data_IF_446442721832
#
_entry.id   IF_446442721832
#
_cell.length_a   1.000
_cell.length_b   1.000
_cell.length_c   1.000
_cell.angle_alpha   90.00
_cell.angle_beta   90.00
_cell.angle_gamma   90.00
#
_symmetry.space_group_name_H-M   'P 1'
#
loop_
_entity.id
_entity.type
_entity.pdbx_description
1 polymer ?
#
# COMPACT_ATOMS: atom_id res chain seq x y z
N UNK A 1 28.88 37.37 -83.76
CA UNK A 1 28.35 36.73 -84.27
C UNK A 1 27.71 35.85 -84.23
N UNK A 2 26.28 35.19 -84.81
CA UNK A 2 25.59 34.05 -84.41
C UNK A 2 24.52 34.62 -83.34
N UNK A 3 23.29 35.15 -83.93
CA UNK A 3 21.59 35.38 -84.03
C UNK A 3 21.26 33.72 -83.65
N UNK A 4 20.60 33.01 -82.79
CA UNK A 4 19.74 31.45 -82.80
C UNK A 4 18.42 32.24 -83.30
N UNK A 5 17.72 31.35 -84.19
CA UNK A 5 16.12 31.53 -84.84
C UNK A 5 15.65 30.67 -84.30
N UNK A 6 14.17 31.11 -84.54
CA UNK A 6 12.95 30.80 -83.51
C UNK A 6 12.58 29.10 -84.25
N UNK A 7 12.15 28.13 -83.08
CA UNK A 7 10.10 28.08 -83.50
C UNK A 7 9.35 27.77 -83.02
N UNK A 8 8.45 28.49 -82.57
CA UNK A 8 6.93 28.41 -82.97
C UNK A 8 6.57 27.15 -81.88
N UNK A 9 4.99 27.63 -81.49
CA UNK A 9 3.86 27.13 -81.13
C UNK A 9 3.23 26.38 -80.14
N UNK A 10 1.70 27.20 -80.36
CA UNK A 10 0.81 26.80 -79.31
C UNK A 10 0.44 26.93 -78.16
N UNK A 11 -0.63 27.77 -77.84
CA UNK A 11 -0.94 28.07 -76.52
C UNK A 11 -2.30 27.27 -75.86
N UNK A 12 -2.12 27.15 -74.55
CA UNK A 12 -2.95 26.17 -73.60
C UNK A 12 -3.43 27.26 -72.58
N UNK A 13 -4.20 27.93 -72.12
CA UNK A 13 -4.85 28.47 -70.89
C UNK A 13 -4.73 27.42 -69.68
N UNK A 14 -4.51 28.36 -68.78
CA UNK A 14 -4.57 27.34 -67.41
C UNK A 14 -5.80 27.77 -66.98
N UNK A 15 -6.59 25.87 -66.45
CA UNK A 15 -7.84 25.69 -66.11
C UNK A 15 -7.78 25.52 -64.83
N UNK A 16 -8.51 25.48 -63.61
CA UNK A 16 -7.75 25.87 -61.87
C UNK A 16 -7.51 24.42 -61.64
N UNK A 17 -6.27 24.30 -60.79
CA UNK A 17 -6.40 23.79 -59.13
C UNK A 17 -6.78 22.64 -59.07
N UNK A 18 -6.13 21.69 -59.03
CA UNK A 18 -6.16 20.34 -58.94
C UNK A 18 -5.36 20.67 -57.08
N UNK A 19 -6.33 20.48 -56.40
CA UNK A 19 -6.32 20.18 -55.16
C UNK A 19 -5.75 18.71 -54.93
N UNK A 20 -4.54 18.96 -54.41
CA UNK A 20 -4.27 17.67 -54.13
C UNK A 20 -5.05 16.54 -53.22
N UNK A 21 -5.68 15.36 -53.35
CA UNK A 21 -6.06 14.56 -52.81
C UNK A 21 -5.35 14.04 -51.56
N UNK A 22 -6.01 14.10 -50.50
CA UNK A 22 -4.71 13.53 -49.22
C UNK A 22 -5.01 12.30 -49.35
N UNK A 23 -3.33 11.99 -48.91
CA UNK A 23 -3.08 10.26 -49.31
C UNK A 23 -3.90 9.72 -48.16
N UNK A 24 -4.39 8.43 -48.75
CA UNK A 24 -4.99 7.82 -47.77
C UNK A 24 -4.44 6.94 -46.37
N UNK A 25 -5.27 7.81 -45.67
CA UNK A 25 -4.45 7.43 -44.29
C UNK A 25 -4.61 5.94 -44.04
N UNK A 26 -3.93 4.83 -44.23
CA UNK A 26 -4.44 3.47 -44.21
C UNK A 26 -4.64 3.65 -42.34
N UNK A 27 -6.03 3.36 -42.23
CA UNK A 27 -6.43 3.42 -40.68
C UNK A 27 -5.89 1.89 -40.76
N UNK A 28 -4.90 1.41 -39.58
CA UNK A 28 -3.94 0.43 -39.33
C UNK A 28 -5.42 -0.22 -38.41
N UNK A 29 -6.08 -0.71 -38.47
CA UNK A 29 -6.85 -1.36 -37.04
C UNK A 29 -5.89 -2.50 -36.60
N UNK A 30 -5.83 -2.22 -34.85
CA UNK A 30 -5.12 -2.62 -34.26
C UNK A 30 -5.53 -4.25 -34.83
N UNK A 31 -4.76 -5.45 -35.01
CA UNK A 31 -4.70 -6.81 -35.06
C UNK A 31 -5.57 -7.07 -33.77
N UNK A 32 -6.91 -7.91 -33.99
CA UNK A 32 -7.40 -8.37 -32.73
C UNK A 32 -7.06 -9.63 -32.72
N UNK A 33 -5.82 -9.44 -32.01
CA UNK A 33 -5.21 -10.48 -31.24
C UNK A 33 -6.83 -11.00 -30.19
N UNK A 34 -6.73 -12.49 -31.09
CA UNK A 34 -7.78 -13.18 -29.82
C UNK A 34 -6.98 -12.98 -28.07
N UNK A 35 -7.76 -12.20 -27.40
CA UNK A 35 -7.54 -12.09 -26.23
C UNK A 35 -7.85 -13.49 -25.42
N UNK A 36 -6.66 -14.26 -25.28
CA UNK A 36 -6.50 -15.53 -24.81
C UNK A 36 -7.46 -15.62 -23.67
N UNK A 37 -8.86 -16.25 -23.78
CA UNK A 37 -9.45 -16.72 -22.96
C UNK A 37 -8.82 -17.56 -21.61
N UNK A 38 -8.38 -17.04 -20.45
CA UNK A 38 -7.28 -17.83 -20.03
C UNK A 38 -8.12 -19.10 -19.42
N UNK A 39 -8.09 -20.51 -20.75
CA UNK A 39 -8.74 -21.77 -19.65
C UNK A 39 -7.84 -21.90 -18.67
N UNK A 40 -7.96 -21.48 -17.85
CA UNK A 40 -7.40 -22.03 -16.55
C UNK A 40 -8.93 -21.24 -15.72
N UNK A 41 -9.18 -22.63 -14.80
CA UNK A 41 -10.24 -22.12 -13.92
C UNK A 41 -9.67 -21.06 -12.60
N UNK A 42 -9.63 -20.01 -12.87
CA UNK A 42 -9.38 -18.75 -11.78
C UNK A 42 -9.62 -19.70 -10.53
N UNK A 43 -8.56 -19.37 -9.29
CA UNK A 43 -9.28 -19.88 -8.14
C UNK A 43 -10.37 -18.92 -7.72
N UNK A 44 -11.22 -19.69 -7.24
CA UNK A 44 -12.74 -19.32 -6.73
C UNK A 44 -12.32 -18.56 -5.17
N UNK A 45 -11.81 -16.96 -5.40
CA UNK A 45 -11.55 -16.43 -4.80
C UNK A 45 -13.03 -16.18 -3.43
N UNK A 46 -12.33 -16.87 -2.15
CA UNK A 46 -14.16 -16.44 -0.90
C UNK A 46 -14.70 -15.03 -1.09
N UNK A 47 -15.75 -15.38 -0.77
CA UNK A 47 -16.13 -13.88 -1.16
C UNK A 47 -15.84 -12.45 -0.39
N UNK A 48 -15.07 -12.66 0.35
CA UNK A 48 -14.68 -11.75 1.52
C UNK A 48 -13.23 -11.23 0.79
N UNK A 49 -12.58 -12.46 0.21
CA UNK A 49 -11.33 -11.50 -0.27
C UNK A 49 -11.63 -11.03 -1.95
N UNK A 50 -12.74 -11.54 -2.48
CA UNK A 50 -13.05 -10.80 -4.15
C UNK A 50 -13.29 -9.52 -3.57
N UNK A 51 -14.24 -9.33 -2.72
CA UNK A 51 -14.89 -8.26 -2.48
C UNK A 51 -13.92 -7.00 -1.71
N UNK A 52 -12.71 -7.44 -1.09
CA UNK A 52 -11.47 -6.57 -0.50
C UNK A 52 -11.06 -6.62 -2.24
N UNK A 53 -10.28 -7.22 -2.64
CA UNK A 53 -9.77 -6.99 -4.29
C UNK A 53 -10.67 -6.01 -4.92
N UNK A 54 -11.91 -6.16 -5.19
CA UNK A 54 -12.49 -5.56 -5.64
C UNK A 54 -12.65 -3.87 -5.50
N UNK A 55 -12.91 -3.78 -4.24
CA UNK A 55 -12.56 -2.43 -3.82
C UNK A 55 -11.37 -1.69 -3.93
N UNK A 56 -10.16 -2.59 -3.48
CA UNK A 56 -8.86 -2.11 -3.72
C UNK A 56 -8.82 -1.73 -5.18
N UNK A 57 -9.16 -2.48 -6.44
CA UNK A 57 -9.30 -2.42 -7.68
C UNK A 57 -9.87 -1.32 -8.13
N UNK A 58 -11.27 -1.13 -7.33
CA UNK A 58 -12.10 0.64 -7.65
C UNK A 58 -11.19 1.99 -7.41
N UNK A 59 -10.60 1.79 -6.05
CA UNK A 59 -9.45 2.75 -5.37
C UNK A 59 -8.68 2.82 -6.39
N UNK A 60 -7.67 1.94 -7.05
CA UNK A 60 -6.85 1.89 -7.54
C UNK A 60 -7.08 3.07 -9.33
N UNK A 61 -8.19 2.46 -9.73
CA UNK A 61 -8.94 3.12 -10.75
C UNK A 61 -9.10 4.30 -10.74
N UNK A 62 -9.78 4.77 -9.29
CA UNK A 62 -9.72 6.02 -8.90
C UNK A 62 -8.59 6.77 -8.78
N UNK A 63 -8.00 6.32 -7.91
CA UNK A 63 -6.50 6.91 -8.15
C UNK A 63 -5.88 7.31 -9.68
N UNK A 64 -6.15 6.59 -10.52
CA UNK A 64 -5.19 6.96 -11.94
C UNK A 64 -6.30 7.61 -12.45
N UNK A 65 -7.57 8.07 -12.17
CA UNK A 65 -8.65 9.06 -12.88
C UNK A 65 -8.31 10.46 -12.21
N UNK A 66 -8.22 10.27 -10.82
CA UNK A 66 -7.66 11.80 -10.08
C UNK A 66 -6.12 12.29 -10.76
N UNK A 67 -5.34 10.86 -10.57
CA UNK A 67 -3.69 11.70 -11.28
C UNK A 67 -3.82 12.52 -12.67
N UNK A 68 -4.41 11.25 -13.54
CA UNK A 68 -5.12 12.26 -15.16
C UNK A 68 -5.53 13.35 -15.02
N UNK A 69 -6.41 13.55 -13.60
CA UNK A 69 -7.06 15.24 -13.91
C UNK A 69 -6.52 16.22 -13.86
N UNK A 70 -5.33 15.41 -12.70
CA UNK A 70 -4.58 16.43 -12.22
C UNK A 70 -3.79 16.63 -13.13
N UNK A 71 -3.20 16.04 -13.81
CA UNK A 71 -2.10 16.58 -15.02
C UNK A 71 -2.70 17.18 -16.08
N UNK A 72 -4.17 16.69 -16.36
CA UNK A 72 -4.96 17.99 -16.95
C UNK A 72 -5.02 19.15 -16.62
N UNK A 73 -5.07 19.75 -15.37
CA UNK A 73 -5.31 20.79 -14.41
C UNK A 73 -4.16 21.52 -14.63
N UNK A 74 -2.95 20.82 -14.25
CA UNK A 74 -1.75 21.27 -14.49
C UNK A 74 -1.25 21.84 -15.87
N UNK A 75 -1.26 20.91 -16.94
CA UNK A 75 -1.20 21.33 -18.09
C UNK A 75 -2.23 22.81 -18.78
N UNK A 76 -3.42 22.51 -17.87
CA UNK A 76 -4.41 23.92 -18.07
C UNK A 76 -3.76 24.93 -17.28
N UNK A 77 -2.88 25.42 -16.87
CA UNK A 77 -2.25 26.40 -16.11
C UNK A 77 -2.94 26.54 -15.02
N UNK A 78 -3.82 25.82 -14.21
CA UNK A 78 -4.67 25.65 -13.01
C UNK A 78 -3.97 25.36 -11.97
N UNK A 79 -3.63 24.14 -11.98
CA UNK A 79 -2.79 23.54 -10.60
C UNK A 79 -1.02 24.00 -10.98
N UNK A 80 0.04 24.51 -10.06
CA UNK A 80 1.03 24.78 -10.51
C UNK A 80 1.50 23.19 -10.08
N UNK A 81 1.10 22.22 -9.01
CA UNK A 81 1.61 21.03 -9.12
C UNK A 81 0.40 20.09 -9.01
N UNK A 82 0.72 19.01 -9.76
CA UNK A 82 -0.18 17.52 -9.75
C UNK A 82 -0.02 17.17 -8.02
N UNK A 83 0.62 17.28 -7.21
CA UNK A 83 0.27 16.69 -5.63
C UNK A 83 -0.41 17.54 -5.29
N UNK A 84 -1.09 18.42 -5.36
CA UNK A 84 -1.66 20.02 -5.02
C UNK A 84 -3.24 19.26 -4.89
N UNK A 85 -3.70 18.66 -6.40
CA UNK A 85 -5.09 18.08 -6.61
C UNK A 85 -5.61 17.31 -5.00
N UNK A 86 -4.55 16.66 -4.12
CA UNK A 86 -5.00 16.34 -3.02
C UNK A 86 -5.58 17.56 -1.80
N UNK A 87 -5.30 18.08 -2.07
CA UNK A 87 -5.52 19.54 -1.45
C UNK A 87 -7.15 20.02 -1.82
N UNK A 88 -7.93 20.12 -3.11
CA UNK A 88 -8.99 20.11 -3.61
C UNK A 88 -9.65 18.81 -2.54
N UNK A 89 -11.74 19.72 -2.39
CA UNK A 89 -12.69 19.11 -2.14
C UNK A 89 -12.86 17.94 -3.16
N UNK A 90 -13.86 17.34 -3.22
CA UNK A 90 -14.23 16.87 -4.31
C UNK A 90 -15.34 17.34 -5.46
N UNK A 91 -15.93 18.29 -4.75
CA UNK A 91 -16.77 19.26 -5.66
C UNK A 91 -16.24 20.41 -6.29
N UNK A 92 -14.99 20.65 -5.57
CA UNK A 92 -14.15 21.81 -6.30
C UNK A 92 -13.19 20.78 -7.28
N UNK A 93 -12.78 19.13 -7.37
CA UNK A 93 -12.16 18.76 -8.19
C UNK A 93 -12.53 18.88 -9.27
N UNK A 94 -14.31 18.34 -9.40
CA UNK A 94 -14.90 18.23 -9.91
C UNK A 94 -15.09 19.34 -11.47
N UNK A 95 -15.58 20.23 -10.31
CA UNK A 95 -15.68 21.20 -11.25
C UNK A 95 -14.59 21.76 -12.19
N UNK A 96 -13.37 21.80 -11.64
CA UNK A 96 -12.35 21.98 -12.27
C UNK A 96 -11.91 21.33 -13.31
N UNK A 97 -12.45 20.00 -13.37
CA UNK A 97 -12.37 18.96 -14.51
C UNK A 97 -13.34 19.64 -15.79
N UNK A 98 -14.38 19.79 -15.04
CA UNK A 98 -15.80 20.07 -16.15
C UNK A 98 -15.25 21.97 -16.76
N UNK A 99 -13.76 22.72 -16.10
CA UNK A 99 -13.68 23.76 -17.01
C UNK A 99 -14.18 25.20 -16.23
N UNK A 100 -14.83 24.47 -15.14
CA UNK A 100 -14.73 25.58 -13.95
C UNK A 100 -13.40 26.16 -13.64
N UNK A 101 -13.89 27.24 -12.57
CA UNK A 101 -12.49 28.01 -11.90
C UNK A 101 -12.15 26.71 -10.71
N UNK A 102 -10.45 27.34 -10.49
CA UNK A 102 -10.17 26.82 -8.96
C UNK A 102 -10.35 27.49 -7.86
N UNK A 103 -10.25 27.15 -6.71
CA UNK A 103 -10.78 27.79 -5.95
C UNK A 103 -9.33 28.79 -5.72
N UNK A 104 -9.66 30.41 -5.06
CA UNK A 104 -8.85 31.40 -4.75
C UNK A 104 -7.76 30.97 -3.77
N UNK A 105 -8.14 30.43 -2.74
CA UNK A 105 -7.36 30.06 -1.90
C UNK A 105 -6.38 28.42 -2.14
N UNK A 106 -6.55 27.93 -2.79
CA UNK A 106 -6.15 26.54 -3.35
C UNK A 106 -4.40 26.68 -3.46
N UNK A 107 -3.94 27.67 -3.59
CA UNK A 107 -2.14 28.13 -3.57
C UNK A 107 -1.92 27.96 -2.23
N UNK A 108 -3.00 28.35 -1.22
CA UNK A 108 -2.32 29.18 0.40
C UNK A 108 -2.61 27.86 0.81
N UNK A 109 -3.25 26.35 1.08
CA UNK A 109 -3.60 25.76 0.86
C UNK A 109 -3.21 24.45 1.89
N UNK A 110 -2.11 23.79 2.69
CA UNK A 110 -1.07 23.03 3.18
C UNK A 110 -2.29 21.72 3.52
N UNK A 111 -1.64 20.80 3.13
CA UNK A 111 -2.03 19.79 3.59
C UNK A 111 -2.26 19.46 5.15
N UNK A 112 -3.06 18.73 5.62
CA UNK A 112 -3.74 18.73 6.77
C UNK A 112 -2.18 18.06 7.98
N UNK A 113 -2.39 18.51 9.42
CA UNK A 113 -1.24 17.63 9.53
C UNK A 113 -1.54 15.97 9.89
N UNK A 114 -0.37 15.45 9.65
CA UNK A 114 -0.76 14.07 10.03
C UNK A 114 -1.14 14.20 11.62
N UNK A 115 -2.20 13.58 12.25
CA UNK A 115 -3.18 13.68 12.87
C UNK A 115 -2.82 12.02 14.20
N UNK A 116 -1.55 12.43 15.15
CA UNK A 116 -1.44 11.10 15.84
C UNK A 116 -2.19 9.95 15.89
N UNK A 117 -1.16 9.03 15.60
CA UNK A 117 -2.27 7.25 15.18
C UNK A 117 -3.09 7.22 16.04
N UNK A 118 -4.44 6.87 15.64
CA UNK A 118 -5.59 6.63 16.76
C UNK A 118 -5.31 5.34 17.35
N UNK A 119 -5.77 5.17 18.84
CA UNK A 119 -5.58 4.24 19.84
C UNK A 119 -5.44 2.91 19.25
N UNK A 120 -4.51 1.71 20.12
CA UNK A 120 -5.13 0.45 19.63
C UNK A 120 -6.61 0.25 19.51
N UNK A 121 -7.01 0.52 20.77
CA UNK A 121 -8.47 0.13 20.95
C UNK A 121 -9.35 1.78 21.41
N UNK A 122 -10.18 2.38 20.70
CA UNK A 122 -11.36 3.29 20.76
C UNK A 122 -12.80 3.26 20.09
N UNK A 123 -13.62 3.98 20.95
CA UNK A 123 -14.80 4.58 20.18
C UNK A 123 -14.64 5.77 19.84
N UNK A 124 -15.44 6.01 18.77
CA UNK A 124 -15.70 7.36 18.62
C UNK A 124 -17.30 8.22 19.13
N UNK A 125 -17.07 8.59 20.22
CA UNK A 125 -18.09 9.41 20.94
C UNK A 125 -19.16 10.15 19.95
N UNK A 126 -20.53 10.84 20.46
CA UNK A 126 -21.36 11.44 19.67
C UNK A 126 -20.86 12.56 18.91
N UNK A 127 -20.24 13.36 19.47
CA UNK A 127 -19.70 14.39 18.98
C UNK A 127 -18.48 14.51 17.96
N UNK A 128 -18.01 13.20 17.85
CA UNK A 128 -17.01 12.78 16.94
C UNK A 128 -15.07 12.69 17.45
N UNK A 129 -15.28 12.72 18.57
CA UNK A 129 -14.04 12.65 19.36
C UNK A 129 -13.67 11.19 19.53
N UNK A 130 -12.79 10.96 18.94
CA UNK A 130 -11.77 9.58 19.52
C UNK A 130 -11.57 9.80 20.95
N UNK A 131 -12.23 8.58 21.66
CA UNK A 131 -11.98 7.94 22.92
C UNK A 131 -11.13 6.99 23.17
N UNK A 132 -9.91 7.27 23.86
CA UNK A 132 -9.60 5.14 23.92
C UNK A 132 -10.30 4.73 24.86
N UNK A 133 -10.06 3.21 23.99
CA UNK A 133 -10.21 2.39 25.43
C UNK A 133 -9.79 1.34 26.35
N UNK A 134 -9.16 1.57 27.25
CA UNK A 134 -8.28 0.82 27.87
C UNK A 134 -9.17 -0.61 28.34
N UNK A 135 -8.74 -2.15 27.69
CA UNK A 135 -9.29 -3.40 27.81
C UNK A 135 -8.81 -3.11 29.76
N UNK A 136 -9.55 -3.64 30.73
CA UNK A 136 -10.16 -3.68 31.99
C UNK A 136 -9.97 -5.42 31.89
N UNK A 137 -9.26 -5.96 31.42
CA UNK A 137 -9.26 -7.37 31.53
C UNK A 137 -7.94 -7.88 32.57
N UNK A 138 -8.53 -9.01 32.89
CA UNK A 138 -7.01 -9.31 34.18
C UNK A 138 -5.78 -9.15 33.43
N UNK A 139 -4.78 -8.94 33.53
CA UNK A 139 -3.40 -8.28 32.95
C UNK A 139 -2.99 -9.95 33.23
N UNK A 140 -3.12 -10.43 31.63
CA UNK A 140 -2.50 -11.45 31.45
C UNK A 140 -1.23 -10.62 30.11
N UNK A 141 -0.27 -10.29 30.25
CA UNK A 141 0.64 -9.83 29.95
C UNK A 141 0.43 -10.44 27.68
N UNK A 142 -0.40 -11.25 27.56
CA UNK A 142 -0.73 -10.96 26.08
C UNK A 142 -1.94 -10.76 25.21
N UNK A 143 -1.55 -10.78 24.20
CA UNK A 143 -2.29 -10.38 22.85
C UNK A 143 -3.19 -12.07 22.66
N UNK A 144 -4.23 -11.85 21.97
CA UNK A 144 -4.47 -13.25 21.24
C UNK A 144 -3.38 -14.35 20.10
N UNK A 145 -3.52 -15.10 20.84
CA UNK A 145 -2.51 -16.28 19.99
C UNK A 145 -3.19 -16.25 18.81
N UNK A 146 -2.60 -16.43 17.40
CA UNK A 146 -3.03 -16.17 15.78
C UNK A 146 -2.69 -17.43 15.40
N UNK A 147 -1.24 -17.84 15.48
CA UNK A 147 -0.12 -19.22 15.01
C UNK A 147 0.30 -19.39 15.96
N UNK A 148 0.25 -20.67 15.88
CA UNK A 148 0.38 -21.91 17.36
C UNK A 148 2.18 -22.38 17.39
N UNK A 149 2.81 -22.51 18.61
CA UNK A 149 4.15 -22.44 18.67
C UNK A 149 4.90 -21.49 19.71
N UNK A 150 5.83 -21.59 20.13
CA UNK A 150 7.19 -20.92 21.34
C UNK A 150 7.91 -20.65 20.61
N UNK A 151 8.14 -19.40 20.40
CA UNK A 151 9.95 -18.89 20.52
C UNK A 151 9.90 -17.52 21.08
N UNK A 152 11.63 -17.93 21.61
CA UNK A 152 12.37 -16.24 22.04
C UNK A 152 13.39 -15.74 21.36
N UNK A 153 13.44 -14.63 21.26
CA UNK A 153 14.45 -13.71 20.08
C UNK A 153 14.37 -12.32 20.98
N UNK A 154 15.10 -11.30 19.89
CA UNK A 154 14.95 -10.15 20.27
C UNK A 154 14.33 -9.37 19.35
N UNK A 155 13.28 -8.78 20.34
CA UNK A 155 13.05 -7.28 19.70
C UNK A 155 13.09 -6.18 18.40
N UNK A 156 12.48 -6.49 17.45
CA UNK A 156 13.40 -5.90 16.19
C UNK A 156 12.00 -5.03 15.56
N UNK A 157 12.16 -4.01 15.52
CA UNK A 157 10.90 -2.89 14.58
C UNK A 157 10.47 -2.74 13.23
N UNK A 158 11.40 -3.69 12.56
CA UNK A 158 11.37 -3.97 11.07
C UNK A 158 12.12 -2.98 10.41
N UNK A 159 12.96 -1.83 10.97
CA UNK A 159 13.70 -1.28 10.60
C UNK A 159 15.46 -1.56 10.51
N UNK A 160 16.42 -1.63 9.82
CA UNK A 160 18.01 -1.60 10.06
C UNK A 160 18.02 -2.99 10.48
N UNK A 161 19.56 -3.21 11.03
CA UNK A 161 19.97 -5.02 10.87
C UNK A 161 19.05 -5.48 11.47
N UNK A 162 18.34 -6.74 10.89
CA UNK A 162 17.61 -7.80 11.30
C UNK A 162 18.35 -8.96 12.22
N UNK A 163 18.30 -8.76 13.65
CA UNK A 163 18.63 -9.61 14.16
C UNK A 163 18.19 -11.13 13.92
N UNK A 164 19.26 -12.25 13.93
CA UNK A 164 19.09 -13.67 13.79
C UNK A 164 17.80 -14.33 14.14
N UNK A 165 17.39 -13.83 15.64
CA UNK A 165 16.61 -14.26 16.40
C UNK A 165 15.31 -13.49 16.19
N UNK A 166 14.87 -12.57 15.49
CA UNK A 166 13.85 -11.63 15.27
C UNK A 166 12.92 -11.65 15.85
N UNK A 167 11.79 -11.06 16.60
CA UNK A 167 10.47 -11.51 17.05
C UNK A 167 10.48 -9.51 16.45
N UNK A 168 9.63 -9.52 15.07
CA UNK A 168 8.99 -8.21 15.44
C UNK A 168 8.11 -7.45 15.85
N UNK A 169 7.84 -6.76 16.23
CA UNK A 169 6.80 -6.26 16.98
C UNK A 169 6.49 -4.93 16.94
N UNK A 170 5.26 -4.44 16.58
CA UNK A 170 4.73 -3.73 15.31
C UNK A 170 3.12 -3.30 15.85
N UNK A 171 2.95 -2.19 16.01
CA UNK A 171 1.69 -1.40 15.90
C UNK A 171 0.64 -2.19 15.19
N UNK A 172 0.84 -2.23 13.78
CA UNK A 172 -0.32 -2.52 13.26
C UNK A 172 0.39 -3.90 11.48
N UNK A 173 -0.39 -4.51 11.58
CA UNK A 173 0.02 -5.92 10.72
C UNK A 173 -0.46 -5.04 8.99
N UNK A 174 0.88 -4.40 8.21
CA UNK A 174 0.86 -3.58 7.18
C UNK A 174 1.49 -4.63 6.10
N UNK A 175 0.74 -4.85 5.19
CA UNK A 175 0.72 -5.80 3.91
C UNK A 175 1.97 -5.94 3.45
N UNK A 176 2.96 -4.36 3.66
CA UNK A 176 4.82 -4.19 3.36
C UNK A 176 5.22 -5.22 4.61
N UNK A 177 4.62 -5.63 5.73
CA UNK A 177 5.73 -6.53 6.28
C UNK A 177 5.98 -8.22 5.83
N UNK A 178 4.90 -8.64 4.83
CA UNK A 178 4.78 -10.08 4.30
C UNK A 178 6.55 -10.40 3.92
N UNK A 179 7.00 -9.77 3.38
CA UNK A 179 8.58 -10.41 2.93
C UNK A 179 9.69 -10.98 3.73
N UNK A 180 9.09 -9.99 5.10
CA UNK A 180 10.03 -9.87 6.19
C UNK A 180 9.58 -11.75 7.31
N UNK A 181 8.52 -12.18 6.74
CA UNK A 181 8.07 -13.57 7.67
C UNK A 181 8.57 -14.13 7.66
N UNK A 182 9.24 -14.90 6.76
CA UNK A 182 10.50 -16.29 6.65
C UNK A 182 11.56 -15.77 7.32
N UNK A 183 12.00 -14.76 7.54
CA UNK A 183 13.43 -14.52 8.54
C UNK A 183 13.10 -14.40 9.66
N UNK A 184 11.57 -14.28 10.53
CA UNK A 184 11.45 -14.19 11.35
C UNK A 184 11.53 -15.48 12.77
N UNK A 185 11.64 -14.71 14.11
CA UNK A 185 11.39 -16.06 14.95
C UNK A 185 10.12 -16.07 15.41
N UNK A 186 9.56 -15.07 15.68
CA UNK A 186 7.57 -14.61 16.22
C UNK A 186 7.59 -13.54 15.64
N UNK A 187 6.10 -12.94 15.83
CA UNK A 187 5.42 -11.89 15.43
C UNK A 187 4.78 -11.34 16.47
N UNK A 188 4.56 -10.21 16.79
CA UNK A 188 3.67 -9.73 17.67
C UNK A 188 3.42 -8.30 17.55
N UNK A 189 1.69 -8.24 16.97
CA UNK A 189 1.51 -6.74 16.55
C UNK A 189 0.15 -6.50 17.72
N UNK A 190 0.32 -4.84 18.21
CA UNK A 190 -0.70 -4.16 18.81
C UNK A 190 -1.86 -4.25 18.76
N UNK A 191 -2.41 -4.31 17.12
CA UNK A 191 -3.42 -3.98 16.56
C UNK A 191 -3.41 -5.13 15.49
N UNK A 192 -4.74 -5.94 15.11
CA UNK A 192 -4.76 -6.81 13.98
C UNK A 192 -6.03 -7.68 14.19
N UNK A 193 -6.41 -8.58 13.35
CA UNK A 193 -7.36 -9.69 13.36
C UNK A 193 -7.12 -10.77 13.16
N UNK A 194 -7.06 -11.46 14.46
CA UNK A 194 -6.57 -13.08 13.97
C UNK A 194 -6.83 -13.74 12.36
N UNK A 195 -8.12 -13.73 11.89
CA UNK A 195 -8.44 -13.89 10.30
C UNK A 195 -7.95 -12.94 9.22
N UNK A 196 -7.15 -11.71 9.43
CA UNK A 196 -6.04 -10.72 8.52
C UNK A 196 -5.15 -11.34 7.95
N UNK A 197 -4.82 -10.83 6.73
CA UNK A 197 -4.01 -11.83 5.56
C UNK A 197 -2.92 -11.94 6.10
N UNK A 198 -2.01 -11.40 7.17
CA UNK A 198 -0.78 -11.45 8.11
C UNK A 198 -0.69 -12.10 8.71
N UNK A 199 -1.71 -12.59 9.41
CA UNK A 199 -2.45 -13.18 10.42
C UNK A 199 -2.04 -14.79 9.73
N UNK A 200 -3.02 -14.77 8.71
CA UNK A 200 -2.88 -16.36 8.13
C UNK A 200 -1.41 -17.32 7.63
N UNK A 201 -0.93 -15.58 6.73
CA UNK A 201 0.37 -16.12 6.07
C UNK A 201 1.49 -16.42 7.72
N UNK A 202 1.51 -15.30 8.31
CA UNK A 202 2.54 -16.41 9.89
C UNK A 202 1.94 -17.96 10.24
N UNK A 203 0.48 -18.18 9.95
CA UNK A 203 0.36 -19.44 10.24
C UNK A 203 1.01 -20.48 8.99
N UNK A 204 0.42 -19.79 7.83
CA UNK A 204 1.46 -21.16 6.93
C UNK A 204 3.07 -20.95 6.53
N UNK A 205 3.84 -20.30 7.30
CA UNK A 205 5.12 -20.00 7.89
C UNK A 205 5.28 -21.06 8.81
N UNK A 206 4.36 -21.50 10.00
CA UNK A 206 4.78 -21.72 10.74
C UNK A 206 4.89 -20.69 12.01
N UNK A 207 4.86 -19.33 11.49
CA UNK A 207 5.80 -18.61 12.58
C UNK A 207 4.48 -17.66 13.94
N UNK A 208 5.08 -18.23 15.28
CA UNK A 208 4.89 -18.11 16.53
C UNK A 208 4.41 -16.75 16.35
N UNK A 209 2.56 -16.44 16.07
CA UNK A 209 1.68 -15.10 16.20
C UNK A 209 1.08 -14.40 17.20
N UNK A 210 0.91 -13.23 17.76
CA UNK A 210 0.17 -12.88 18.94
C UNK A 210 -0.31 -11.64 18.15
N UNK A 211 -1.62 -10.89 18.42
CA UNK A 211 -2.68 -9.73 17.95
C UNK A 211 -3.26 -9.59 18.87
N UNK A 212 -3.41 -8.65 18.50
CA UNK A 212 -4.40 -7.48 19.98
C UNK A 212 -3.43 -7.36 21.51
N UNK A 213 -2.07 -7.57 21.05
CA UNK A 213 -1.29 -7.21 22.18
C UNK A 213 -0.97 -5.81 22.49
N UNK A 214 -1.96 -5.07 23.41
CA UNK A 214 -2.03 -3.83 23.89
C UNK A 214 -0.82 -3.06 23.79
N UNK A 215 -0.71 -1.90 24.00
CA UNK A 215 0.78 -1.46 23.84
C UNK A 215 2.14 -2.22 23.89
N UNK A 216 2.40 -3.09 22.57
CA UNK A 216 3.29 -4.16 22.67
C UNK A 216 4.77 -3.46 22.44
N UNK A 217 4.43 -2.26 21.66
CA UNK A 217 5.63 -1.41 20.93
C UNK A 217 6.17 -0.39 22.04
N UNK A 218 5.69 -0.29 23.07
CA UNK A 218 5.81 0.51 24.33
C UNK A 218 6.60 -0.62 25.37
N UNK A 219 6.05 -1.25 25.42
CA UNK A 219 6.62 -2.38 26.60
C UNK A 219 7.60 -3.33 26.64
N UNK A 220 7.89 -3.66 24.68
CA UNK A 220 8.75 -4.41 24.55
C UNK A 220 9.40 -3.41 23.48
N UNK A 221 10.51 -2.20 24.06
CA UNK A 221 11.42 -1.83 23.15
C UNK A 221 12.34 -2.54 22.17
N UNK A 222 12.75 -2.34 21.09
CA UNK A 222 13.81 -2.76 20.12
C UNK A 222 15.21 -3.39 20.81
N UNK A 223 15.67 -4.37 20.69
CA UNK A 223 16.73 -5.08 21.45
C UNK A 223 16.50 -5.76 23.00
N UNK A 224 14.79 -5.76 23.35
CA UNK A 224 14.56 -6.51 24.31
C UNK A 224 14.57 -8.26 23.87
N UNK A 225 14.99 -9.28 24.75
CA UNK A 225 14.72 -10.19 24.94
C UNK A 225 13.24 -10.36 25.51
N UNK A 226 12.63 -11.17 24.13
CA UNK A 226 11.24 -11.44 24.48
C UNK A 226 10.75 -13.12 24.04
N UNK A 227 10.10 -13.59 24.73
CA UNK A 227 9.19 -15.01 24.56
C UNK A 227 7.98 -14.59 24.05
N UNK A 228 7.04 -15.54 23.06
CA UNK A 228 6.27 -15.16 22.48
C UNK A 228 5.47 -16.68 22.34
N UNK A 229 4.36 -16.71 23.08
CA UNK A 229 3.31 -18.23 22.87
C UNK A 229 2.55 -17.74 21.83
N UNK A 230 2.39 -18.45 20.70
CA UNK A 230 1.12 -17.92 19.55
C UNK A 230 0.16 -18.73 19.55
N UNK A 231 0.53 -19.67 20.57
CA UNK A 231 -0.97 -20.88 20.81
C UNK A 231 -2.06 -19.85 22.13
N UNK A 232 -0.99 -19.72 23.25
CA UNK A 232 -1.90 -19.25 24.37
C UNK A 232 -2.35 -17.52 23.84
N UNK A 233 -1.41 -16.85 23.21
CA UNK A 233 -1.37 -15.38 22.80
C UNK A 233 -0.38 -14.76 24.25
N UNK A 234 0.44 -15.66 24.76
CA UNK A 234 1.53 -15.03 25.81
C UNK A 234 2.39 -14.42 25.38
N UNK A 235 2.66 -13.24 26.02
CA UNK A 235 3.61 -12.10 25.58
C UNK A 235 4.84 -11.98 27.00
N UNK A 236 6.00 -12.45 26.72
CA UNK A 236 6.80 -11.69 28.35
C UNK A 236 8.41 -11.81 28.07
N UNK A 237 9.04 -10.47 28.43
CA UNK A 237 10.09 -10.11 28.66
C UNK A 237 10.60 -11.62 28.93
N UNK A 238 11.92 -11.99 28.48
CA UNK A 238 12.95 -13.07 29.24
C UNK A 238 13.91 -12.32 30.08
N UNK A 239 14.58 -12.43 31.12
CA UNK A 239 15.64 -12.32 31.36
C UNK A 239 16.34 -12.97 31.31
N UNK A 240 17.96 -12.23 30.65
CA UNK A 240 19.42 -13.21 30.38
C UNK A 240 19.63 -13.86 31.83
N UNK A 241 18.91 -14.52 32.21
CA UNK A 241 20.02 -15.63 32.58
C UNK A 241 18.73 -17.00 33.48
N UNK A 242 19.09 -18.55 32.91
CA UNK A 242 19.10 -19.66 33.69
C UNK A 242 19.66 -20.60 32.60
N UNK A 243 20.74 -20.70 32.38
CA UNK A 243 21.24 -21.56 31.88
C UNK A 243 22.47 -22.09 33.34
N UNK A 244 21.94 -23.22 34.15
CA UNK A 244 21.94 -23.93 35.49
C UNK A 244 23.57 -24.23 35.38
N UNK A 245 24.75 -24.02 35.39
CA UNK A 245 26.21 -24.72 35.64
C UNK A 245 25.93 -25.82 36.42
N UNK A 246 25.23 -26.84 36.34
CA UNK A 246 25.14 -28.06 36.89
C UNK A 246 26.41 -28.30 37.26
N UNK A 247 27.01 -28.20 38.15
CA UNK A 247 28.51 -28.93 38.29
C UNK A 247 28.52 -30.55 38.36
N UNK A 248 29.14 -31.22 37.74
CA UNK A 248 29.69 -32.49 38.27
C UNK A 248 31.46 -32.42 37.95
N UNK A 249 31.75 -31.46 39.35
CA UNK A 249 33.16 -32.20 39.79
C UNK A 249 32.61 -33.49 40.75
N UNK A 250 33.54 -34.60 40.10
CA UNK A 250 34.37 -35.60 41.48
C UNK A 250 33.67 -36.53 42.16
N UNK A 251 33.63 -37.69 41.61
CA UNK A 251 33.80 -38.99 42.43
C UNK A 251 34.82 -39.82 41.74
N UNK A 252 36.06 -39.98 41.82
CA UNK A 252 37.16 -40.90 42.19
C UNK A 252 36.75 -42.16 42.69
#
# INVERSE_FOLDING_TARGET
>A
MRTARTNTGAGHRPGPDEHGRPAAVTVVRPSRHPVDRPGATAPVLPTREALRLRVRWVQELQVRLVREGARRLVVRGGLDDGARVGLLRWPEFMTALEGGPLPADVRERQPLPVSAPLPDAFRVAVDGTVVAERSTGPVGDGGRGVSGGRAAGIVWEGTGTTPPDAVLVVRTLDPALAPLLPGLTALVAQTGSPLSHLAVLAREFGLPAVVGATDAVNRFPPGTRLTVDGATGDVRAGDARTGDEAGTEDER
#
